data_IF_086081472725
#
_entry.id   IF_086081472725
#
_cell.length_a   1.000
_cell.length_b   1.000
_cell.length_c   1.000
_cell.angle_alpha   90.00
_cell.angle_beta   90.00
_cell.angle_gamma   90.00
#
_symmetry.space_group_name_H-M   'P 1'
#
loop_
_entity.id
_entity.type
_entity.pdbx_description
1 polymer ?
#
# COMPACT_ATOMS: atom_id res chain seq x y z
N UNK A 1 29.04 -18.93 -22.46
CA UNK A 1 28.77 -20.19 -22.29
C UNK A 1 27.32 -19.63 -21.75
N UNK A 2 26.05 -20.02 -22.23
CA UNK A 2 24.80 -19.84 -21.35
C UNK A 2 24.54 -21.26 -20.90
N UNK A 3 24.86 -20.95 -19.51
CA UNK A 3 24.16 -22.05 -19.07
C UNK A 3 22.91 -22.14 -18.81
N UNK A 4 22.04 -23.68 -19.24
CA UNK A 4 20.61 -23.56 -19.85
C UNK A 4 20.54 -24.06 -18.12
N UNK A 5 21.15 -23.95 -16.93
CA UNK A 5 20.80 -23.73 -15.39
C UNK A 5 22.00 -23.82 -14.51
N UNK A 6 22.24 -22.84 -13.61
CA UNK A 6 23.47 -22.47 -12.98
C UNK A 6 23.55 -22.86 -11.92
N UNK A 7 22.09 -23.42 -11.46
CA UNK A 7 22.28 -23.98 -10.00
C UNK A 7 23.51 -25.60 -9.96
N UNK A 8 24.23 -26.28 -9.22
CA UNK A 8 24.74 -26.99 -9.17
C UNK A 8 24.38 -28.21 -8.07
N UNK A 9 23.88 -27.86 -6.84
CA UNK A 9 23.08 -28.15 -6.08
C UNK A 9 21.98 -28.06 -6.00
N UNK A 10 21.19 -28.58 -5.81
CA UNK A 10 19.28 -28.67 -5.83
C UNK A 10 19.13 -28.93 -4.44
N UNK A 11 18.65 -28.03 -3.34
CA UNK A 11 17.87 -28.13 -2.10
C UNK A 11 16.22 -27.65 -2.09
N UNK A 12 15.88 -28.87 -2.15
CA UNK A 12 14.20 -28.25 -2.45
C UNK A 12 13.68 -27.81 -0.82
N UNK A 13 12.92 -26.91 -0.31
CA UNK A 13 12.24 -26.43 0.39
C UNK A 13 10.32 -26.63 0.61
N UNK A 14 9.88 -26.76 1.99
CA UNK A 14 8.94 -26.57 1.84
C UNK A 14 8.36 -26.77 3.30
N UNK A 15 7.29 -25.87 3.57
CA UNK A 15 6.65 -25.57 4.89
C UNK A 15 5.52 -26.84 5.04
N UNK A 16 5.25 -27.31 6.29
CA UNK A 16 4.50 -28.15 6.42
C UNK A 16 3.37 -27.79 7.52
N UNK A 17 2.19 -28.16 7.85
CA UNK A 17 1.60 -28.53 9.17
C UNK A 17 0.35 -29.31 9.00
N UNK A 18 0.21 -30.08 9.80
CA UNK A 18 -1.46 -31.09 9.74
C UNK A 18 -1.48 -31.64 8.48
N UNK A 19 -0.65 -31.94 7.91
CA UNK A 19 -0.75 -33.08 6.43
C UNK A 19 -0.72 -31.48 5.27
N UNK A 20 -1.04 -30.50 5.47
CA UNK A 20 -0.70 -29.61 4.59
C UNK A 20 0.57 -29.35 4.39
N UNK A 21 1.26 -28.92 2.89
CA UNK A 21 2.15 -28.49 2.72
C UNK A 21 2.49 -26.87 2.08
N UNK A 22 3.38 -25.81 2.22
CA UNK A 22 3.31 -24.75 0.85
C UNK A 22 4.88 -25.00 0.40
N UNK A 23 4.37 -25.02 -0.83
CA UNK A 23 5.72 -24.82 -1.65
C UNK A 23 6.16 -23.16 -1.15
N UNK A 24 7.49 -22.85 -2.05
CA UNK A 24 7.96 -22.32 -2.64
C UNK A 24 7.56 -21.27 -3.71
N UNK A 25 7.73 -19.21 -3.76
CA UNK A 25 7.01 -19.28 -4.73
C UNK A 25 7.73 -19.16 -6.07
N UNK A 26 7.87 -19.37 -7.22
CA UNK A 26 8.32 -20.06 -8.66
C UNK A 26 8.07 -18.54 -9.49
N UNK A 27 8.63 -18.20 -10.13
CA UNK A 27 8.23 -17.77 -11.32
C UNK A 27 8.47 -18.04 -12.65
N UNK A 28 7.92 -17.78 -13.46
CA UNK A 28 7.83 -18.38 -14.97
C UNK A 28 9.40 -17.94 -15.33
N UNK A 29 10.19 -18.35 -16.10
CA UNK A 29 11.38 -18.45 -16.66
C UNK A 29 11.28 -18.02 -18.16
N UNK A 30 10.02 -18.58 -18.82
CA UNK A 30 10.14 -18.27 -20.06
C UNK A 30 10.43 -16.48 -20.61
N UNK A 31 11.38 -16.21 -21.33
CA UNK A 31 11.45 -15.08 -21.85
C UNK A 31 10.50 -14.70 -22.88
N UNK A 32 9.27 -14.46 -22.69
CA UNK A 32 8.07 -13.64 -23.34
C UNK A 32 7.48 -13.01 -22.66
N UNK A 33 6.66 -12.13 -22.76
CA UNK A 33 5.82 -10.99 -22.41
C UNK A 33 4.89 -11.48 -21.21
N UNK A 34 4.34 -12.65 -21.98
CA UNK A 34 3.00 -13.18 -21.20
C UNK A 34 3.42 -13.67 -19.53
N UNK A 35 4.59 -14.84 -19.89
CA UNK A 35 5.57 -15.03 -18.29
C UNK A 35 6.23 -14.30 -18.33
N UNK A 36 6.73 -12.99 -18.42
CA UNK A 36 7.44 -12.39 -17.41
C UNK A 36 6.66 -11.35 -16.53
N UNK A 37 5.86 -11.26 -16.91
CA UNK A 37 4.70 -10.24 -16.61
C UNK A 37 3.53 -11.03 -15.71
N UNK A 38 3.82 -12.71 -15.87
CA UNK A 38 2.46 -13.43 -15.14
C UNK A 38 3.29 -13.57 -13.23
N UNK A 39 1.87 -13.84 -12.34
CA UNK A 39 2.69 -14.04 -10.85
C UNK A 39 3.76 -15.45 -10.88
N UNK A 40 4.08 -14.92 -9.78
CA UNK A 40 4.85 -15.99 -9.15
C UNK A 40 3.67 -17.32 -8.88
N UNK A 41 4.35 -18.90 -8.58
CA UNK A 41 2.79 -19.73 -8.61
C UNK A 41 3.92 -20.59 -7.48
N UNK A 42 3.09 -20.90 -6.53
CA UNK A 42 3.63 -22.39 -6.03
C UNK A 42 4.03 -23.44 -6.72
N UNK A 43 5.22 -23.74 -6.67
CA UNK A 43 5.88 -24.90 -7.07
C UNK A 43 7.29 -25.40 -6.75
N UNK A 44 7.64 -26.40 -6.77
CA UNK A 44 9.00 -27.03 -6.79
C UNK A 44 10.41 -25.83 -7.73
N UNK A 45 10.87 -25.31 -7.11
CA UNK A 45 11.89 -24.35 -7.55
C UNK A 45 13.35 -25.13 -7.51
N UNK A 46 13.56 -25.33 -9.23
CA UNK A 46 14.66 -26.39 -9.44
C UNK A 46 16.31 -25.09 -9.98
N UNK A 47 15.97 -23.71 -9.84
CA UNK A 47 16.49 -22.44 -10.65
C UNK A 47 16.97 -21.79 -9.97
N UNK A 48 16.40 -21.67 -9.04
CA UNK A 48 17.06 -20.52 -7.85
C UNK A 48 17.33 -21.22 -6.67
N UNK A 49 18.86 -20.59 -6.00
CA UNK A 49 19.30 -20.83 -5.03
C UNK A 49 18.77 -19.94 -3.71
N UNK A 50 18.10 -19.24 -3.79
CA UNK A 50 17.08 -18.58 -2.77
C UNK A 50 15.59 -19.00 -3.20
N UNK A 51 14.90 -20.22 -2.00
CA UNK A 51 13.67 -20.18 -1.83
C UNK A 51 12.81 -19.33 -0.95
N UNK A 52 11.17 -19.06 -0.94
CA UNK A 52 10.36 -18.28 -0.43
C UNK A 52 9.43 -18.93 -0.02
N UNK A 53 8.87 -18.99 1.35
CA UNK A 53 7.34 -19.81 1.15
C UNK A 53 6.76 -18.67 2.23
N UNK A 54 5.90 -18.04 2.15
CA UNK A 54 4.97 -16.55 2.78
C UNK A 54 3.62 -17.16 2.85
N UNK A 55 3.01 -17.43 4.34
CA UNK A 55 1.66 -17.36 4.43
C UNK A 55 1.22 -16.16 4.66
N UNK A 56 0.23 -16.20 4.39
CA UNK A 56 -1.05 -14.91 4.82
C UNK A 56 -1.77 -15.73 5.92
N UNK A 57 -2.19 -15.28 6.72
CA UNK A 57 -3.22 -15.51 8.23
C UNK A 57 -2.56 -17.00 8.51
N UNK A 58 -1.41 -16.98 8.99
CA UNK A 58 -1.38 -17.91 9.33
C UNK A 58 -1.71 -18.93 10.70
N UNK A 59 -2.53 -19.75 10.90
CA UNK A 59 -2.73 -20.20 11.89
C UNK A 59 -1.69 -20.51 13.15
N UNK A 60 -2.10 -19.90 14.46
CA UNK A 60 -1.41 -20.43 15.46
C UNK A 60 -0.80 -21.99 15.80
N UNK A 61 0.18 -22.27 15.73
CA UNK A 61 0.81 -23.56 16.25
C UNK A 61 2.04 -23.82 15.37
N UNK A 62 2.34 -25.04 15.31
CA UNK A 62 3.31 -25.67 15.34
C UNK A 62 3.68 -25.74 13.72
N UNK A 63 4.50 -25.05 12.62
CA UNK A 63 4.81 -25.43 11.73
C UNK A 63 6.24 -26.19 11.43
N UNK A 64 6.16 -27.69 11.05
CA UNK A 64 7.80 -27.85 10.36
C UNK A 64 8.27 -27.57 9.05
N UNK A 65 9.62 -26.86 9.36
CA UNK A 65 10.25 -26.46 8.00
C UNK A 65 11.33 -27.53 7.22
N UNK A 66 11.04 -28.03 6.31
CA UNK A 66 11.73 -29.39 5.43
C UNK A 66 12.49 -28.82 4.53
N UNK A 67 13.72 -28.90 4.77
CA UNK A 67 14.91 -29.03 3.54
C UNK A 67 15.38 -30.37 2.91
N UNK A 68 15.15 -30.76 1.92
CA UNK A 68 16.00 -31.82 1.53
C UNK A 68 16.64 -31.58 -0.21
N UNK A 69 17.79 -32.38 0.04
CA UNK A 69 18.79 -32.24 -1.26
C UNK A 69 17.92 -33.26 -2.50
N UNK A 70 17.43 -32.98 -3.23
CA UNK A 70 17.01 -33.36 -4.71
C UNK A 70 17.91 -33.59 -4.95
N UNK A 71 19.16 -32.67 -5.24
CA UNK A 71 20.22 -33.16 -6.85
C UNK A 71 21.54 -32.32 -5.72
N UNK A 72 22.74 -33.09 -5.21
CA UNK A 72 23.30 -32.83 -4.37
C UNK A 72 25.15 -33.29 -4.88
N UNK A 73 25.51 -33.23 -6.16
CA UNK A 73 26.48 -33.81 -6.63
C UNK A 73 27.88 -33.50 -6.10
N UNK A 74 27.70 -32.25 -4.98
CA UNK A 74 28.95 -31.60 -4.99
C UNK A 74 28.53 -31.11 -3.52
N UNK A 75 28.72 -32.45 -1.99
CA UNK A 75 28.55 -32.10 -0.59
C UNK A 75 29.38 -32.18 -0.02
N UNK A 76 29.45 -31.51 1.12
CA UNK A 76 27.95 -31.51 1.68
C UNK A 76 27.81 -29.74 1.29
N UNK A 77 26.41 -29.48 1.42
CA UNK A 77 26.22 -28.52 0.99
C UNK A 77 25.18 -27.70 2.51
N UNK A 78 25.77 -26.81 2.79
CA UNK A 78 25.27 -25.48 3.40
C UNK A 78 24.25 -24.62 3.33
N UNK A 79 23.70 -25.21 4.22
CA UNK A 79 21.61 -23.75 3.61
C UNK A 79 21.78 -22.99 4.67
N UNK A 80 21.20 -22.22 4.80
CA UNK A 80 20.65 -20.90 6.15
C UNK A 80 18.98 -20.75 6.01
N UNK A 81 18.53 -20.65 7.41
CA UNK A 81 17.13 -20.72 7.07
C UNK A 81 16.84 -19.36 7.39
N UNK A 82 15.73 -18.42 6.86
CA UNK A 82 15.50 -17.03 7.10
C UNK A 82 14.30 -17.07 7.53
N UNK A 83 13.65 -16.35 8.67
CA UNK A 83 12.43 -16.73 9.13
C UNK A 83 11.77 -15.23 9.59
N UNK A 84 10.52 -14.75 9.76
CA UNK A 84 9.64 -12.72 10.05
C UNK A 84 8.80 -13.57 10.15
N UNK A 85 7.82 -12.73 11.39
CA UNK A 85 6.96 -12.94 11.61
C UNK A 85 6.43 -11.71 11.28
N UNK A 86 5.56 -10.96 10.02
CA UNK A 86 4.93 -9.73 9.79
C UNK A 86 3.64 -9.37 10.68
N UNK A 87 3.72 -8.78 11.59
CA UNK A 87 1.94 -8.59 12.45
C UNK A 87 1.30 -7.88 11.34
N UNK A 88 0.22 -8.05 11.96
CA UNK A 88 -0.91 -7.46 10.47
C UNK A 88 -0.85 -5.72 11.12
N UNK A 89 -1.00 -4.93 10.01
CA UNK A 89 -1.06 -3.78 10.12
C UNK A 89 -1.41 -2.73 8.72
N UNK A 90 -1.77 -1.93 8.79
CA UNK A 90 -2.56 -1.03 7.59
C UNK A 90 -1.87 0.40 8.28
N UNK A 91 -1.08 1.42 7.16
CA UNK A 91 -0.36 2.33 7.37
C UNK A 91 -0.94 3.03 6.48
N UNK A 92 -1.49 4.15 6.77
CA UNK A 92 -1.83 5.26 5.50
C UNK A 92 -0.77 6.19 5.17
N UNK A 93 -0.44 6.52 3.84
CA UNK A 93 1.19 7.06 3.21
C UNK A 93 0.36 8.22 2.51
N UNK A 94 -1.17 8.15 2.41
CA UNK A 94 -1.36 9.31 1.69
C UNK A 94 -2.97 9.67 1.09
N UNK A 95 -3.16 10.78 2.00
CA UNK A 95 -2.55 11.56 2.46
C UNK A 95 -2.06 11.69 3.54
N UNK A 96 -1.19 11.86 4.63
CA UNK A 96 -0.80 11.72 5.58
C UNK A 96 -1.16 12.85 7.04
N UNK A 97 -1.24 14.15 6.22
CA UNK A 97 -2.13 15.46 6.81
C UNK A 97 -1.22 16.68 7.03
N UNK A 98 -1.88 17.61 6.89
CA UNK A 98 -1.55 19.04 6.74
C UNK A 98 -1.77 19.34 5.20
N UNK A 99 -2.16 18.58 3.92
CA UNK A 99 -2.12 19.31 2.91
C UNK A 99 -3.67 19.73 2.68
N UNK A 100 -3.84 20.10 1.58
CA UNK A 100 -4.67 21.07 0.99
C UNK A 100 -5.75 19.96 0.34
N UNK A 101 -6.81 20.40 0.09
CA UNK A 101 -7.72 19.14 -0.63
C UNK A 101 -8.91 20.45 -1.22
N UNK A 102 -9.23 20.20 -2.07
CA UNK A 102 -10.44 21.19 -2.97
C UNK A 102 -11.70 19.97 -2.67
N UNK A 103 -12.94 21.20 -1.70
CA UNK A 103 -14.32 20.63 -2.27
C UNK A 103 -14.79 19.97 -3.45
N UNK A 104 -15.38 19.05 -3.16
CA UNK A 104 -15.87 18.03 -4.73
C UNK A 104 -14.72 17.76 -5.27
N UNK A 105 -13.74 17.90 -5.23
CA UNK A 105 -12.60 17.11 -6.38
C UNK A 105 -12.59 15.57 -6.02
N UNK A 106 -11.78 14.54 -7.10
CA UNK A 106 -11.34 13.33 -6.87
C UNK A 106 -10.31 13.44 -6.25
N UNK A 107 -9.87 12.59 -5.01
CA UNK A 107 -8.26 12.91 -4.81
C UNK A 107 -7.98 11.21 -4.48
N UNK A 108 -6.93 10.47 -4.55
CA UNK A 108 -5.50 9.51 -4.15
C UNK A 108 -5.89 9.43 -3.04
N UNK A 109 -6.40 8.42 -1.97
CA UNK A 109 -5.82 7.80 -0.63
C UNK A 109 -5.12 6.44 -1.53
N UNK A 110 -3.90 6.74 -0.42
CA UNK A 110 -2.84 5.55 -0.47
C UNK A 110 -2.26 4.59 1.03
N UNK A 111 -2.13 3.85 1.10
CA UNK A 111 -1.77 3.09 1.61
C UNK A 111 -0.90 1.47 2.05
N UNK A 112 -0.28 1.24 2.68
CA UNK A 112 0.15 0.34 2.77
C UNK A 112 -0.65 -0.87 4.16
N UNK A 113 -0.22 -2.01 3.55
CA UNK A 113 -0.57 -3.15 4.41
C UNK A 113 0.02 -4.69 4.53
N UNK A 114 0.19 -5.30 5.44
CA UNK A 114 0.20 -6.99 5.69
C UNK A 114 -0.90 -7.44 4.43
N UNK A 115 -0.36 -8.70 4.03
CA UNK A 115 -1.18 -9.56 3.41
C UNK A 115 -2.04 -9.86 3.91
N UNK A 116 -3.49 -9.96 3.17
CA UNK A 116 -4.84 -10.69 3.96
C UNK A 116 -5.74 -10.77 3.21
N UNK A 117 -6.97 -11.46 3.30
CA UNK A 117 -7.85 -11.55 3.14
C UNK A 117 -9.02 -10.55 2.89
N UNK A 118 -8.94 -9.61 4.18
CA UNK A 118 -10.50 -8.87 4.30
C UNK A 118 -9.91 -7.47 3.71
N UNK A 119 -11.09 -7.08 3.09
CA UNK A 119 -11.35 -6.26 2.30
C UNK A 119 -11.07 -4.55 3.08
N UNK A 120 -10.23 -3.57 2.88
CA UNK A 120 -10.61 -2.11 3.40
C UNK A 120 -12.17 -1.39 3.41
N UNK A 121 -12.31 -0.55 4.53
CA UNK A 121 -13.01 0.62 4.67
C UNK A 121 -12.36 1.86 4.86
N UNK A 122 -12.55 2.66 3.76
CA UNK A 122 -12.06 4.19 3.60
C UNK A 122 -13.69 4.81 4.41
N UNK A 123 -12.51 5.80 5.57
CA UNK A 123 -13.66 6.75 5.89
C UNK A 123 -13.43 8.01 6.34
N UNK A 124 -13.95 8.97 6.17
CA UNK A 124 -13.35 10.46 6.58
C UNK A 124 -14.49 11.02 8.00
N UNK A 125 -13.83 12.27 8.23
CA UNK A 125 -14.28 13.04 9.42
C UNK A 125 -13.99 14.73 8.59
N UNK A 126 -15.43 15.38 9.19
CA UNK A 126 -14.98 16.76 9.33
C UNK A 126 -15.16 17.05 10.36
N UNK A 127 -15.12 16.53 11.24
CA UNK A 127 -15.16 17.23 13.01
C UNK A 127 -13.90 16.80 13.66
N UNK A 128 -12.65 16.28 13.10
CA UNK A 128 -11.36 15.91 13.83
C UNK A 128 -11.45 14.35 14.57
N UNK A 129 -12.46 13.59 13.64
CA UNK A 129 -12.47 12.28 14.24
C UNK A 129 -13.10 12.21 14.80
N UNK A 130 -14.13 12.82 15.42
CA UNK A 130 -15.48 12.44 16.43
C UNK A 130 -16.26 12.05 15.66
N UNK A 131 -16.63 11.63 14.21
CA UNK A 131 -17.59 11.37 13.39
C UNK A 131 -17.11 10.64 12.13
N UNK A 132 -17.34 9.50 11.94
CA UNK A 132 -17.05 9.18 10.40
C UNK A 132 -18.32 8.92 9.46
N UNK A 133 -17.64 9.51 8.48
CA UNK A 133 -18.55 9.09 7.05
C UNK A 133 -17.93 7.84 5.84
N UNK A 134 -18.34 6.99 5.26
CA UNK A 134 -17.86 6.26 4.65
C UNK A 134 -17.08 6.91 3.20
N UNK A 135 -15.70 6.90 3.39
CA UNK A 135 -15.26 7.18 1.50
C UNK A 135 -14.89 5.84 0.84
N UNK A 136 -15.49 4.73 0.94
CA UNK A 136 -15.66 3.69 0.05
C UNK A 136 -15.14 2.43 0.53
N UNK A 137 -14.66 1.46 -0.09
CA UNK A 137 -14.27 0.46 0.36
C UNK A 137 -13.24 -0.06 -0.88
N UNK A 138 -12.16 -0.95 -0.79
CA UNK A 138 -11.06 -1.55 -1.74
C UNK A 138 -11.01 -3.05 -1.30
N UNK A 139 -10.47 -3.33 -2.34
CA UNK A 139 -10.26 -4.73 -1.84
C UNK A 139 -8.53 -5.66 -1.31
N UNK A 140 -9.07 -6.08 -0.72
CA UNK A 140 -7.95 -6.52 0.07
C UNK A 140 -6.36 -6.52 -0.27
N UNK A 141 -6.35 -6.75 -1.49
CA UNK A 141 -5.05 -6.42 -2.82
C UNK A 141 -4.56 -4.84 -2.73
N UNK A 142 -5.75 -3.90 -3.03
CA UNK A 142 -5.75 -2.61 -3.02
C UNK A 142 -4.80 -2.18 -2.02
N UNK A 143 -3.32 -1.61 -2.59
CA UNK A 143 -3.06 -0.25 -2.06
C UNK A 143 -3.47 1.02 -2.58
N UNK A 144 -4.32 1.36 -3.67
CA UNK A 144 -4.57 2.81 -3.44
C UNK A 144 -6.65 2.81 -3.73
N UNK A 145 -6.79 4.02 -3.53
CA UNK A 145 -8.02 3.96 -4.05
C UNK A 145 -8.82 5.58 -4.54
N UNK A 146 -9.33 5.76 -5.11
CA UNK A 146 -9.89 6.94 -5.31
C UNK A 146 -11.24 7.48 -4.59
N UNK A 147 -11.30 8.55 -3.84
CA UNK A 147 -12.41 8.97 -2.94
C UNK A 147 -12.45 10.83 -3.19
N UNK A 148 -13.92 10.66 -3.08
CA UNK A 148 -14.28 12.01 -3.27
C UNK A 148 -14.69 13.12 -2.26
N UNK A 149 -13.87 14.36 -2.36
CA UNK A 149 -13.66 15.08 -1.54
C UNK A 149 -15.06 15.45 -1.19
N UNK A 150 -15.51 15.90 0.71
CA UNK A 150 -16.53 16.57 0.51
C UNK A 150 -16.74 17.49 0.00
N UNK A 151 -18.27 18.31 0.01
CA UNK A 151 -18.08 19.59 -0.39
C UNK A 151 -18.08 20.79 0.72
N UNK A 152 -18.68 20.32 1.97
CA UNK A 152 -18.33 20.87 3.13
C UNK A 152 -16.51 21.78 3.35
N UNK A 153 -16.31 22.51 3.44
CA UNK A 153 -15.11 22.93 3.92
C UNK A 153 -14.85 23.21 5.15
N UNK A 154 -13.94 22.71 5.75
CA UNK A 154 -13.23 22.47 6.97
C UNK A 154 -11.70 22.71 7.19
N UNK A 155 -11.20 22.94 8.58
CA UNK A 155 -10.15 22.75 8.96
C UNK A 155 -9.93 21.35 9.14
N UNK A 156 -10.42 20.68 9.73
CA UNK A 156 -10.66 19.35 10.86
C UNK A 156 -10.54 18.09 9.54
N UNK A 157 -10.46 18.04 8.45
CA UNK A 157 -10.81 17.06 7.62
C UNK A 157 -9.83 16.06 8.26
N UNK A 158 -10.25 14.78 8.48
CA UNK A 158 -9.62 13.42 8.24
C UNK A 158 -9.89 12.41 7.59
N UNK A 159 -8.88 11.38 7.21
CA UNK A 159 -9.44 10.30 6.60
C UNK A 159 -8.81 8.93 7.43
N UNK A 160 -9.52 7.78 7.54
CA UNK A 160 -9.18 6.60 7.93
C UNK A 160 -9.51 5.33 7.29
N UNK A 161 -7.84 4.91 7.36
CA UNK A 161 -8.66 3.45 6.33
C UNK A 161 -8.78 2.27 7.51
N UNK A 162 -9.48 1.45 7.80
CA UNK A 162 -9.57 0.10 8.17
C UNK A 162 -10.35 -1.14 7.71
N UNK A 163 -9.33 -1.98 8.33
CA UNK A 163 -9.17 -3.69 8.10
C UNK A 163 -9.52 -4.45 9.08
N UNK A 164 -10.43 -5.12 9.57
CA UNK A 164 -10.86 -5.79 10.59
C UNK A 164 -10.42 -4.77 11.99
N UNK A 165 -9.69 -5.50 13.03
CA UNK A 165 -8.95 -4.89 13.67
C UNK A 165 -8.12 -3.26 14.01
N UNK A 166 -7.36 -3.66 12.65
CA UNK A 166 -6.58 -2.61 12.04
C UNK A 166 -7.15 -1.35 11.91
N UNK A 167 -6.46 -0.45 11.92
CA UNK A 167 -6.91 1.09 11.58
C UNK A 167 -5.80 2.02 11.32
N UNK A 168 -5.59 3.04 10.45
CA UNK A 168 -4.69 3.95 10.64
C UNK A 168 -5.28 5.35 10.10
N UNK A 169 -5.18 6.71 10.05
CA UNK A 169 -5.78 8.01 10.07
C UNK A 169 -4.69 9.00 9.69
N UNK A 170 -4.91 10.19 9.41
CA UNK A 170 -4.21 10.78 9.02
C UNK A 170 -3.66 11.57 10.16
N UNK A 171 -2.12 11.51 10.07
CA UNK A 171 -1.51 12.03 11.47
C UNK A 171 -1.53 13.75 12.11
N UNK A 172 -2.45 14.63 10.88
CA UNK A 172 -3.00 15.80 10.76
C UNK A 172 -3.97 16.55 10.16
N UNK A 173 -4.80 17.00 10.24
CA UNK A 173 -5.68 17.83 9.66
C UNK A 173 -5.61 17.99 8.53
N UNK A 174 -5.82 17.53 7.12
CA UNK A 174 -6.22 18.48 5.48
C UNK A 174 -7.60 19.88 6.38
N UNK A 175 -6.81 20.44 5.26
CA UNK A 175 -7.23 21.86 4.88
C UNK A 175 -8.37 21.52 3.89
N UNK A 176 -9.56 20.99 4.10
CA UNK A 176 -10.61 20.96 2.77
C UNK A 176 -11.16 22.57 2.43
N UNK A 177 -10.12 23.18 1.69
CA UNK A 177 -10.68 24.69 1.54
C UNK A 177 -10.47 24.55 -0.38
N UNK A 178 -11.70 25.87 -0.78
CA UNK A 178 -11.46 25.85 -2.20
C UNK A 178 -10.76 26.94 -2.30
N UNK A 179 -10.47 26.79 -4.08
CA UNK A 179 -9.41 27.68 -4.88
C UNK A 179 -9.83 29.03 -4.47
N UNK A 180 -9.07 30.58 -4.53
CA UNK A 180 -9.96 31.33 -5.31
C UNK A 180 -9.91 31.72 -6.29
N UNK A 181 -10.92 32.18 -6.88
CA UNK A 181 -11.52 32.31 -8.55
C UNK A 181 -11.52 33.75 -8.48
N UNK A 182 -11.69 34.11 -10.02
CA UNK A 182 -11.82 35.73 -10.30
C UNK A 182 -10.78 36.34 -9.91
N UNK A 183 -9.30 36.18 -9.72
CA UNK A 183 -8.35 37.00 -9.80
C UNK A 183 -8.21 37.97 -11.01
N UNK A 184 -8.62 38.94 -10.20
CA UNK A 184 -7.96 40.03 -11.22
C UNK A 184 -7.19 41.38 -11.13
N UNK A 185 -6.52 41.99 -11.94
CA UNK A 185 -5.69 43.22 -10.85
C UNK A 185 -6.76 44.60 -11.46
N UNK A 186 -7.29 44.68 -10.25
CA UNK A 186 -7.98 46.23 -10.55
C UNK A 186 -7.36 47.50 -10.86
N UNK A 187 -6.32 47.66 -10.54
CA UNK A 187 -5.46 48.68 -11.28
C UNK A 187 -3.84 48.14 -10.58
N UNK A 188 -3.66 49.65 -11.52
CA UNK A 188 -1.91 49.03 -11.46
C UNK A 188 -1.10 50.40 -11.37
N UNK A 189 -0.56 51.07 -10.42
CA UNK A 189 0.37 52.35 -10.30
C UNK A 189 1.98 51.81 -9.80
N UNK A 190 2.99 52.73 -10.43
CA UNK A 190 4.37 52.13 -10.55
C UNK A 190 5.15 51.62 -9.08
N UNK A 191 3.91 51.89 -8.03
CA UNK A 191 4.60 51.61 -6.54
C UNK A 191 3.54 50.93 -5.89
N UNK A 192 2.46 50.50 -6.75
CA UNK A 192 1.17 49.44 -6.07
C UNK A 192 0.05 49.30 -7.19
N UNK A 193 -0.39 48.29 -6.60
CA UNK A 193 -1.30 47.18 -7.61
C UNK A 193 -2.07 46.67 -6.58
N UNK A 194 -3.25 46.75 -7.13
CA UNK A 194 -4.51 45.95 -6.34
C UNK A 194 -5.10 44.62 -7.14
N UNK A 195 -4.92 43.76 -5.86
CA UNK A 195 -5.63 42.63 -6.55
C UNK A 195 -7.17 42.35 -5.86
N UNK A 196 -7.92 41.54 -6.86
CA UNK A 196 -9.39 41.30 -5.87
C UNK A 196 -9.20 39.75 -6.10
N UNK A 197 -10.49 38.78 -5.82
CA UNK A 197 -11.17 37.90 -6.07
C UNK A 197 -12.19 37.26 -5.45
N UNK A 198 -12.77 36.10 -5.74
CA UNK A 198 -13.78 35.97 -4.95
C UNK A 198 -13.03 35.39 -3.80
N UNK A 199 -13.96 35.63 -2.66
CA UNK A 199 -13.84 34.71 -1.34
C UNK A 199 -13.98 33.35 -1.26
N UNK A 200 -12.96 32.74 -0.77
CA UNK A 200 -13.43 31.10 -0.06
C UNK A 200 -13.66 30.95 0.68
N UNK A 201 -15.41 29.81 0.86
CA UNK A 201 -15.83 29.27 1.72
C UNK A 201 -14.72 29.04 2.82
N UNK A 202 -14.67 29.23 3.84
CA UNK A 202 -13.35 28.77 5.15
C UNK A 202 -12.38 29.73 5.28
N UNK A 203 -12.09 30.11 4.20
CA UNK A 203 -10.64 30.82 4.40
C UNK A 203 -10.64 32.11 5.37
N UNK A 204 -10.02 32.46 6.36
CA UNK A 204 -9.84 33.65 7.31
C UNK A 204 -9.02 34.39 6.97
N UNK A 205 -8.12 34.12 6.07
CA UNK A 205 -6.78 34.47 5.66
C UNK A 205 -6.39 34.42 4.14
N UNK A 206 -6.03 35.58 3.53
CA UNK A 206 -4.70 35.06 2.27
C UNK A 206 -3.65 35.32 2.16
N UNK A 207 -2.84 34.98 1.66
CA UNK A 207 -1.28 35.37 1.10
C UNK A 207 -0.79 35.38 0.06
N UNK A 208 -0.48 36.76 -0.34
CA UNK A 208 0.00 37.08 -1.83
C UNK A 208 1.07 36.83 -1.82
N UNK A 209 2.17 35.96 -2.81
CA UNK A 209 3.38 35.91 -2.54
C UNK A 209 3.99 36.68 -4.09
#
# INVERSE_FOLDING_TARGET
ANAGRALVNNLNFRLLRDGQFWLPWVLNPNKVAASLNAPAVRAVDSLNNVEQVTLADPLAGPYKLLVNGFNVPQGPQKYYVVYEFVPDYVELTYPMGGEAVVPGSNESIRWDASAGTTPFTLEWSSNGGTSWSSAGTAPAAARSANWSVPNTPTGDLRLRIVRGTQSDETNAPLKNIGVPGGLAVSWMCPDSTQLSWNVVAGASAYTVY
#
